data_IF_493948730081
#
_entry.id   IF_493948730081
#
_cell.length_a   1.000
_cell.length_b   1.000
_cell.length_c   1.000
_cell.angle_alpha   90.00
_cell.angle_beta   90.00
_cell.angle_gamma   90.00
#
_symmetry.space_group_name_H-M   'P 1'
#
loop_
_entity.id
_entity.type
_entity.pdbx_description
1 polymer ?
#
# COMPACT_ATOMS: atom_id res chain seq x y z
N UNK A 1 -53.28 15.14 -41.66
CA UNK A 1 -53.40 14.82 -40.06
C UNK A 1 -51.69 15.80 -39.43
N UNK A 2 -51.69 16.22 -38.71
CA UNK A 2 -50.71 17.01 -38.16
C UNK A 2 -50.28 16.27 -36.50
N UNK A 3 -49.07 16.17 -36.61
CA UNK A 3 -48.36 15.75 -35.24
C UNK A 3 -47.75 16.90 -34.43
N UNK A 4 -47.98 16.69 -32.88
CA UNK A 4 -47.96 17.55 -31.75
C UNK A 4 -46.45 18.11 -31.69
N UNK A 5 -45.87 19.09 -31.79
CA UNK A 5 -44.94 19.03 -31.05
C UNK A 5 -44.63 19.53 -29.69
N UNK A 6 -44.00 18.64 -29.42
CA UNK A 6 -43.51 18.55 -27.67
C UNK A 6 -42.09 19.66 -27.47
N UNK A 7 -42.60 20.55 -26.91
CA UNK A 7 -41.67 21.44 -26.57
C UNK A 7 -41.08 20.93 -25.11
N UNK A 8 -39.37 20.60 -25.19
CA UNK A 8 -38.57 20.17 -24.28
C UNK A 8 -38.43 21.24 -23.19
N UNK A 9 -38.81 21.15 -21.83
CA UNK A 9 -38.78 22.40 -20.89
C UNK A 9 -37.23 21.46 -20.14
N UNK A 10 -36.54 23.41 -20.59
CA UNK A 10 -35.20 23.25 -19.93
C UNK A 10 -35.12 23.18 -18.39
N UNK A 11 -34.71 22.47 -17.74
CA UNK A 11 -34.24 22.37 -16.13
C UNK A 11 -32.49 23.06 -16.08
N UNK A 12 -33.03 24.68 -15.89
CA UNK A 12 -31.74 24.87 -15.45
C UNK A 12 -31.25 24.65 -13.85
N UNK A 13 -30.42 23.98 -14.06
CA UNK A 13 -29.63 23.25 -12.66
C UNK A 13 -28.69 24.76 -12.31
N UNK A 14 -29.54 25.14 -11.40
CA UNK A 14 -28.26 26.43 -10.29
C UNK A 14 -27.53 26.04 -9.46
N UNK A 15 -26.45 26.28 -9.88
CA UNK A 15 -25.22 25.75 -9.60
C UNK A 15 -24.91 26.63 -7.90
N UNK A 16 -25.26 25.96 -6.88
CA UNK A 16 -25.17 27.00 -5.75
C UNK A 16 -23.37 26.71 -5.37
N UNK A 17 -22.72 27.68 -5.81
CA UNK A 17 -21.05 27.76 -5.09
C UNK A 17 -21.25 28.13 -3.54
N UNK A 18 -21.37 26.84 -2.78
CA UNK A 18 -20.65 27.28 -1.56
C UNK A 18 -19.53 27.33 -1.10
N UNK A 19 -19.16 29.10 -1.15
CA UNK A 19 -17.95 29.68 -0.97
C UNK A 19 -17.97 29.42 0.45
N UNK A 20 -17.20 28.41 1.08
CA UNK A 20 -17.03 28.24 2.42
C UNK A 20 -15.49 29.05 2.26
N UNK A 21 -15.40 30.41 2.59
CA UNK A 21 -14.56 31.19 3.80
C UNK A 21 -13.52 30.41 4.24
N UNK A 22 -12.22 29.81 3.39
CA UNK A 22 -10.94 29.81 3.86
C UNK A 22 -9.77 30.91 4.85
N UNK A 23 -10.69 31.34 5.85
CA UNK A 23 -10.17 32.05 6.58
C UNK A 23 -9.45 31.73 7.28
N UNK A 24 -8.23 31.73 6.71
CA UNK A 24 -6.66 31.68 7.44
C UNK A 24 -6.61 32.18 8.52
N UNK A 25 -6.72 32.09 9.44
CA UNK A 25 -6.05 32.61 11.06
C UNK A 25 -4.47 31.72 10.72
N UNK A 26 -3.12 32.67 9.80
CA UNK A 26 -1.80 32.49 10.14
C UNK A 26 -1.80 32.62 11.37
N UNK A 27 -1.76 32.20 12.61
CA UNK A 27 -1.23 32.06 13.91
C UNK A 27 0.09 32.33 13.40
N UNK A 28 0.97 33.42 13.57
CA UNK A 28 2.27 33.81 13.84
C UNK A 28 2.49 32.86 15.11
N UNK A 29 2.71 32.08 15.52
CA UNK A 29 2.87 31.21 16.70
C UNK A 29 4.52 31.71 17.50
N UNK A 30 4.48 32.82 18.01
CA UNK A 30 5.68 33.39 18.96
C UNK A 30 5.94 31.73 19.62
N UNK A 31 7.31 31.24 18.82
CA UNK A 31 8.15 30.73 19.53
C UNK A 31 8.72 31.67 20.52
N UNK A 32 8.04 30.95 21.63
CA UNK A 32 8.77 31.55 23.07
C UNK A 32 10.49 30.92 23.13
N UNK A 33 11.52 32.10 23.13
CA UNK A 33 12.58 31.56 23.57
C UNK A 33 12.70 30.62 24.52
N UNK A 34 12.90 29.27 24.79
CA UNK A 34 13.26 28.46 25.19
C UNK A 34 14.08 28.51 26.36
N UNK A 35 14.00 28.18 27.44
CA UNK A 35 14.79 28.74 28.69
C UNK A 35 16.04 27.11 28.02
N UNK A 36 17.23 27.90 28.47
CA UNK A 36 18.80 27.23 28.63
C UNK A 36 18.78 26.13 29.50
N UNK A 37 18.06 25.67 30.18
CA UNK A 37 17.65 24.61 30.69
C UNK A 37 17.15 23.33 29.80
N UNK A 38 16.03 23.91 29.71
CA UNK A 38 15.04 23.13 28.48
C UNK A 38 15.94 22.78 27.07
N UNK A 39 16.24 23.54 26.48
CA UNK A 39 17.78 23.33 25.12
C UNK A 39 18.39 22.33 25.40
N UNK A 40 19.26 22.16 27.13
CA UNK A 40 19.99 21.34 27.26
C UNK A 40 19.20 19.62 27.35
N UNK A 41 18.27 19.75 27.74
CA UNK A 41 17.08 18.18 27.99
C UNK A 41 17.08 17.87 26.95
N UNK A 42 16.79 18.89 25.84
CA UNK A 42 16.71 18.42 24.03
C UNK A 42 17.76 17.89 23.61
N UNK A 43 19.12 18.15 24.02
CA UNK A 43 20.46 18.14 23.50
C UNK A 43 20.76 16.10 24.09
N UNK A 44 20.22 15.87 25.38
CA UNK A 44 20.47 14.88 25.94
C UNK A 44 19.76 13.97 25.28
N UNK A 45 18.29 14.66 25.16
CA UNK A 45 17.16 13.56 24.56
C UNK A 45 17.45 13.34 23.17
N UNK A 46 18.42 14.17 22.13
CA UNK A 46 18.75 13.69 20.93
C UNK A 46 20.08 13.00 21.07
N UNK A 47 20.88 13.08 21.79
CA UNK A 47 21.85 12.10 21.64
C UNK A 47 21.48 10.73 22.57
N UNK A 48 20.33 10.71 23.05
CA UNK A 48 20.02 9.30 23.41
C UNK A 48 18.91 8.53 22.35
N UNK A 49 18.86 9.53 21.53
CA UNK A 49 17.72 9.20 20.23
C UNK A 49 18.83 8.51 19.21
N UNK A 50 19.94 9.31 18.98
CA UNK A 50 20.84 8.72 18.42
C UNK A 50 21.89 7.76 18.36
N UNK A 51 22.31 7.42 20.06
CA UNK A 51 22.70 5.56 20.73
C UNK A 51 21.12 4.77 20.08
N UNK A 52 20.35 4.78 20.02
CA UNK A 52 19.25 3.73 19.89
C UNK A 52 19.35 3.71 18.65
N UNK A 53 19.61 4.27 17.48
CA UNK A 53 19.23 4.45 16.19
C UNK A 53 20.50 4.08 15.57
N UNK A 54 21.68 4.51 16.39
CA UNK A 54 23.49 3.68 16.10
C UNK A 54 23.33 1.79 16.27
N UNK A 55 22.54 1.82 17.54
CA UNK A 55 22.48 0.07 18.21
C UNK A 55 21.55 -0.74 17.45
N UNK A 56 20.41 0.34 16.84
CA UNK A 56 19.36 -0.77 16.16
C UNK A 56 19.92 -0.94 14.47
N UNK A 57 20.70 0.00 14.03
CA UNK A 57 21.45 -0.10 12.87
C UNK A 57 22.81 -1.42 12.83
N UNK A 58 23.15 -1.27 13.77
CA UNK A 58 24.75 -2.26 14.26
C UNK A 58 23.56 -3.97 14.34
N UNK A 59 22.59 -4.17 14.82
CA UNK A 59 21.97 -5.26 15.30
C UNK A 59 21.42 -5.91 13.77
N UNK A 60 21.21 -4.81 12.95
CA UNK A 60 20.27 -5.00 11.10
C UNK A 60 21.56 -5.19 10.96
N UNK A 61 23.03 -4.88 10.97
CA UNK A 61 24.23 -5.18 9.88
C UNK A 61 24.55 -6.94 10.32
N UNK A 62 24.41 -6.79 11.73
CA UNK A 62 24.70 -8.40 12.21
C UNK A 62 23.76 -9.22 12.07
N UNK A 63 22.40 -9.59 11.84
CA UNK A 63 21.89 -10.27 11.29
C UNK A 63 22.01 -10.33 9.56
N UNK A 64 21.69 -9.09 8.93
CA UNK A 64 22.41 -9.27 7.57
C UNK A 64 23.58 -10.08 7.49
N UNK A 65 24.73 -9.74 8.44
CA UNK A 65 26.23 -10.64 8.24
C UNK A 65 25.83 -12.07 8.48
N UNK A 66 24.81 -12.19 9.32
CA UNK A 66 24.30 -13.85 9.54
C UNK A 66 23.63 -14.29 8.96
N UNK A 67 22.96 -13.60 7.67
CA UNK A 67 22.18 -14.07 6.50
C UNK A 67 22.84 -14.42 5.79
N UNK A 68 24.07 -13.91 5.45
CA UNK A 68 24.99 -13.51 4.36
C UNK A 68 26.20 -14.85 4.60
N UNK A 69 25.79 -15.64 5.60
CA UNK A 69 26.58 -17.03 5.54
C UNK A 69 26.16 -17.46 4.11
N UNK A 70 27.15 -17.92 2.99
CA UNK A 70 26.86 -18.43 1.37
C UNK A 70 26.60 -19.86 1.96
N UNK A 71 25.70 -20.93 1.52
CA UNK A 71 24.77 -21.56 1.58
C UNK A 71 25.82 -22.20 0.17
N UNK A 72 27.03 -21.58 -0.27
CA UNK A 72 27.33 -22.12 -1.83
C UNK A 72 28.81 -22.78 -1.45
N UNK A 73 29.13 -23.03 -0.71
CA UNK A 73 30.48 -24.44 -0.30
C UNK A 73 29.92 -25.25 0.74
N UNK A 74 28.70 -26.41 0.09
CA UNK A 74 28.83 -27.99 0.28
C UNK A 74 28.41 -28.32 -0.94
N UNK A 75 28.20 -27.95 -2.48
CA UNK A 75 27.79 -28.88 -3.27
C UNK A 75 28.67 -28.80 -4.30
N UNK A 76 29.86 -28.69 -4.12
CA UNK A 76 31.07 -28.89 -5.31
C UNK A 76 32.01 -30.22 -5.04
N UNK A 77 32.09 -30.96 -4.12
CA UNK A 77 32.86 -32.10 -3.86
C UNK A 77 31.65 -33.13 -4.22
N UNK A 78 31.43 -34.11 -5.25
CA UNK A 78 30.69 -34.84 -5.62
C UNK A 78 31.21 -34.52 -7.16
N UNK A 79 32.26 -35.52 -7.58
CA UNK A 79 32.42 -35.61 -9.07
C UNK A 79 31.77 -37.29 -9.41
N UNK A 80 31.23 -37.24 -10.70
CA UNK A 80 30.34 -38.40 -10.81
C UNK A 80 28.75 -38.48 -10.54
N UNK A 81 28.08 -38.42 -11.89
CA UNK A 81 26.89 -39.01 -12.16
C UNK A 81 26.23 -37.98 -13.22
N UNK A 82 26.14 -38.73 -14.29
CA UNK A 82 24.99 -38.14 -15.25
C UNK A 82 24.45 -36.92 -15.74
N UNK A 83 24.23 -36.59 -16.38
CA UNK A 83 22.91 -35.13 -17.09
C UNK A 83 21.79 -35.45 -15.99
N UNK A 84 21.09 -34.70 -15.71
CA UNK A 84 20.17 -34.47 -16.11
C UNK A 84 19.01 -33.47 -16.78
N UNK A 85 18.37 -33.98 -17.51
CA UNK A 85 17.56 -32.98 -18.66
C UNK A 85 16.89 -32.10 -17.87
N UNK A 86 16.31 -30.82 -18.80
CA UNK A 86 15.91 -29.91 -18.04
C UNK A 86 14.53 -29.91 -17.04
N UNK A 87 14.44 -29.73 -15.80
CA UNK A 87 13.72 -29.86 -14.57
C UNK A 87 12.61 -28.69 -14.47
N UNK A 88 11.74 -28.65 -15.30
CA UNK A 88 10.78 -27.86 -14.96
C UNK A 88 10.84 -27.66 -13.81
N UNK A 89 11.41 -26.19 -13.11
CA UNK A 89 11.38 -25.80 -11.80
C UNK A 89 10.12 -25.23 -11.84
N UNK A 90 8.40 -25.78 -11.67
CA UNK A 90 7.18 -25.79 -11.05
C UNK A 90 7.77 -25.12 -9.80
N UNK A 91 6.83 -23.70 -9.89
CA UNK A 91 6.61 -23.02 -8.54
C UNK A 91 5.98 -24.00 -7.56
N UNK A 92 6.86 -23.92 -6.45
CA UNK A 92 6.26 -24.84 -5.39
C UNK A 92 5.34 -24.54 -4.89
N UNK A 93 3.49 -24.82 -4.57
CA UNK A 93 3.18 -24.02 -3.66
C UNK A 93 3.20 -24.25 -2.11
N UNK A 94 4.25 -23.34 -1.82
CA UNK A 94 3.92 -23.13 0.05
C UNK A 94 2.82 -22.02 -0.63
N UNK A 95 1.55 -22.32 0.24
CA UNK A 95 1.06 -21.98 1.30
C UNK A 95 -0.30 -22.77 1.90
N UNK A 96 -0.81 -23.96 2.68
CA UNK A 96 -2.00 -23.96 3.00
C UNK A 96 -2.68 -23.36 3.73
N UNK A 97 -2.32 -22.97 4.78
CA UNK A 97 -2.56 -22.48 6.00
C UNK A 97 -2.91 -20.94 6.13
N UNK A 98 -2.20 -20.07 5.60
CA UNK A 98 -2.34 -18.74 5.42
C UNK A 98 -3.88 -18.81 5.02
N UNK A 99 -4.05 -18.97 3.75
CA UNK A 99 -5.43 -19.07 3.08
C UNK A 99 -6.15 -19.18 3.70
N UNK A 100 -7.00 -19.79 4.46
CA UNK A 100 -8.27 -19.72 5.58
C UNK A 100 -8.16 -18.26 5.93
N UNK A 101 -7.53 -17.80 6.81
CA UNK A 101 -7.35 -16.59 7.33
C UNK A 101 -7.26 -15.30 6.50
N UNK A 102 -6.90 -15.54 5.25
CA UNK A 102 -6.92 -14.42 4.18
C UNK A 102 -8.05 -14.39 3.57
N UNK A 103 -9.03 -15.49 3.82
CA UNK A 103 -10.09 -15.46 2.97
C UNK A 103 -11.30 -14.97 4.28
N UNK A 104 -10.83 -14.82 5.05
CA UNK A 104 -12.34 -14.21 5.91
C UNK A 104 -11.69 -12.87 6.49
N UNK A 105 -10.30 -12.50 6.18
CA UNK A 105 -9.91 -11.24 5.84
C UNK A 105 -10.36 -10.58 4.71
N UNK A 106 -10.48 -11.13 3.70
CA UNK A 106 -10.91 -10.60 2.64
C UNK A 106 -12.99 -10.20 2.43
N UNK A 107 -13.11 -11.03 2.41
CA UNK A 107 -14.82 -10.72 2.76
C UNK A 107 -15.05 -9.34 4.03
N UNK A 108 -14.23 -9.38 5.08
CA UNK A 108 -14.38 -8.55 6.13
C UNK A 108 -14.13 -7.08 5.60
N UNK A 109 -12.48 -7.13 4.99
CA UNK A 109 -12.24 -5.94 4.72
C UNK A 109 -12.80 -5.14 3.00
N UNK A 110 -13.24 -6.22 2.08
CA UNK A 110 -13.22 -5.45 0.95
C UNK A 110 -14.83 -5.62 0.94
N UNK A 111 -15.83 -4.66 0.82
CA UNK A 111 -17.28 -4.65 0.40
C UNK A 111 -17.81 -5.24 -0.72
N UNK A 112 -18.78 -6.17 -0.46
CA UNK A 112 -19.02 -6.95 -2.15
C UNK A 112 -18.74 -6.15 -3.47
N UNK A 113 -19.68 -4.48 -3.00
CA UNK A 113 -19.62 -4.14 -4.37
C UNK A 113 -18.10 -3.55 -4.68
N UNK A 114 -17.12 -4.11 -3.95
CA UNK A 114 -15.81 -3.73 -4.39
C UNK A 114 -15.73 -5.07 -4.92
N UNK A 115 -15.57 -6.07 -4.51
CA UNK A 115 -15.63 -7.55 -4.62
C UNK A 115 -16.00 -7.76 -6.18
N UNK A 116 -17.04 -7.21 -6.71
CA UNK A 116 -17.63 -7.15 -7.58
C UNK A 116 -17.07 -6.12 -8.83
N UNK A 117 -16.56 -4.54 -8.44
CA UNK A 117 -15.24 -4.07 -9.75
C UNK A 117 -14.04 -4.96 -9.64
N UNK A 118 -13.70 -5.87 -8.68
CA UNK A 118 -12.46 -7.14 -9.32
C UNK A 118 -13.00 -8.20 -9.67
N UNK A 119 -13.91 -8.47 -10.09
CA UNK A 119 -14.32 -10.16 -10.67
C UNK A 119 -14.39 -9.53 -12.02
N UNK A 120 -14.71 -8.65 -12.83
CA UNK A 120 -13.95 -8.82 -14.66
C UNK A 120 -12.43 -8.85 -14.47
N UNK A 121 -11.62 -8.48 -13.12
CA UNK A 121 -10.01 -8.45 -13.71
C UNK A 121 -9.72 -9.90 -13.14
N UNK A 122 -10.17 -10.96 -12.44
CA UNK A 122 -9.98 -12.01 -12.51
C UNK A 122 -9.37 -11.94 -10.84
N UNK A 123 -9.50 -10.75 -10.02
CA UNK A 123 -8.87 -10.36 -8.80
C UNK A 123 -9.87 -10.79 -7.69
N UNK A 124 -9.49 -12.05 -7.09
CA UNK A 124 -10.14 -12.85 -6.03
C UNK A 124 -9.91 -13.21 -4.87
N UNK A 125 -8.50 -12.59 -4.37
CA UNK A 125 -8.01 -13.10 -3.46
C UNK A 125 -7.27 -11.93 -2.83
N UNK A 126 -6.42 -11.43 -1.38
CA UNK A 126 -6.25 -10.78 -1.25
C UNK A 126 -4.47 -10.74 -1.72
N UNK A 127 -3.86 -11.92 -1.76
CA UNK A 127 -2.96 -11.74 -2.72
C UNK A 127 -2.74 -11.31 -4.21
N UNK A 128 -3.77 -11.58 -5.22
CA UNK A 128 -3.98 -11.05 -6.16
C UNK A 128 -4.57 -9.84 -6.16
N UNK A 129 -5.20 -9.31 -5.00
CA UNK A 129 -4.90 -7.63 -4.63
C UNK A 129 -3.78 -7.10 -4.98
N UNK A 130 -3.20 -7.90 -3.83
CA UNK A 130 -1.77 -7.10 -3.70
C UNK A 130 -0.37 -7.22 -4.54
N UNK A 131 -0.92 -8.39 -5.84
CA UNK A 131 0.32 -8.42 -6.68
C UNK A 131 -0.33 -7.20 -7.76
N UNK A 132 -1.38 -6.96 -7.95
CA UNK A 132 -1.99 -6.09 -9.07
C UNK A 132 -1.92 -4.85 -8.74
N UNK A 133 -1.26 -4.40 -6.75
CA UNK A 133 -1.19 -3.28 -6.71
C UNK A 133 0.34 -2.92 -6.46
N UNK A 134 1.18 -4.87 -6.44
CA UNK A 134 2.62 -4.26 -6.54
C UNK A 134 3.14 -4.04 -8.16
N UNK A 135 1.93 -3.88 -8.94
CA UNK A 135 2.71 -4.16 -10.15
C UNK A 135 2.13 -2.53 -10.67
N UNK A 136 1.24 -1.92 -10.25
CA UNK A 136 1.00 -0.71 -10.15
C UNK A 136 1.26 0.24 -9.81
N UNK A 137 2.36 0.31 -8.64
CA UNK A 137 3.26 0.92 -7.59
C UNK A 137 4.27 0.93 -8.91
N UNK A 138 4.98 -0.45 -9.37
CA UNK A 138 6.23 -0.37 -9.88
C UNK A 138 6.13 0.32 -11.46
N UNK A 139 4.83 0.12 -12.08
CA UNK A 139 4.20 1.30 -13.26
C UNK A 139 4.27 2.96 -12.81
N UNK A 140 3.76 3.08 -11.94
CA UNK A 140 3.96 4.53 -11.52
C UNK A 140 4.93 4.96 -10.95
N UNK A 141 6.10 4.56 -10.40
CA UNK A 141 7.23 4.23 -10.04
C UNK A 141 8.61 4.33 -11.07
N UNK A 142 8.10 3.84 -12.49
CA UNK A 142 9.09 4.11 -13.17
C UNK A 142 8.26 5.05 -14.24
N UNK A 143 9.77 5.88 -15.25
CA UNK A 143 9.65 6.61 -16.06
C UNK A 143 8.77 5.82 -17.16
N UNK A 144 7.42 6.96 -17.80
CA UNK A 144 7.07 8.28 -17.49
C UNK A 144 6.37 8.92 -16.52
N UNK A 145 6.47 7.89 -15.52
CA UNK A 145 6.22 8.60 -13.84
C UNK A 145 4.16 8.23 -14.15
N UNK A 146 3.53 7.22 -15.00
CA UNK A 146 2.00 7.64 -15.61
C UNK A 146 1.17 8.11 -14.01
N UNK A 147 0.48 9.15 -14.11
CA UNK A 147 -0.82 9.09 -12.71
C UNK A 147 -1.26 7.93 -12.91
N UNK A 148 -2.38 7.81 -12.03
CA UNK A 148 -2.85 6.66 -11.52
C UNK A 148 -4.40 6.53 -12.66
N UNK A 149 -4.72 7.66 -13.28
CA UNK A 149 -5.76 7.90 -14.14
C UNK A 149 -5.48 7.29 -15.89
N UNK A 150 -3.83 7.08 -15.66
CA UNK A 150 -3.24 6.91 -16.93
C UNK A 150 -3.22 4.92 -17.04
N UNK A 151 -2.88 4.48 -15.84
CA UNK A 151 -2.69 2.79 -15.08
C UNK A 151 -4.08 2.21 -16.25
N UNK A 152 -3.00 0.92 -16.02
CA UNK A 152 -4.18 -0.17 -16.97
C UNK A 152 -5.09 0.01 -16.15
N UNK A 153 -6.91 0.09 -16.37
CA UNK A 153 -7.91 0.05 -15.06
C UNK A 153 -8.23 -1.44 -14.18
N UNK A 154 -7.54 -2.07 -14.57
CA UNK A 154 -7.74 -3.52 -13.78
C UNK A 154 -6.30 -2.53 -12.62
N UNK A 155 -5.35 -2.22 -12.60
CA UNK A 155 -4.44 -1.73 -11.73
C UNK A 155 -4.75 -0.19 -11.18
N UNK A 156 -5.65 0.13 -11.85
CA UNK A 156 -6.47 1.30 -11.00
C UNK A 156 -7.43 1.13 -10.07
N UNK A 157 -7.67 0.26 -10.07
CA UNK A 157 -9.28 -0.59 -9.22
C UNK A 157 -8.35 -0.95 -7.95
N UNK A 158 -7.52 -1.69 -8.39
CA UNK A 158 -6.66 -2.30 -7.02
C UNK A 158 -5.55 -1.52 -6.29
N UNK A 159 -5.18 -0.72 -6.96
CA UNK A 159 -4.61 0.85 -6.32
C UNK A 159 -5.69 1.53 -5.47
N UNK A 160 -6.60 1.78 -6.12
CA UNK A 160 -7.87 2.24 -4.97
C UNK A 160 -8.61 1.89 -4.27
N UNK A 161 -8.67 0.50 -4.58
CA UNK A 161 -9.32 -0.48 -3.11
C UNK A 161 -7.99 -0.59 -2.01
N UNK A 162 -7.14 -1.18 -2.47
CA UNK A 162 -5.90 -1.43 -1.62
C UNK A 162 -5.43 -0.27 -0.49
N UNK A 163 -5.50 0.76 -1.04
CA UNK A 163 -5.21 2.00 -0.33
C UNK A 163 -6.56 2.52 0.72
N UNK A 164 -7.76 1.94 0.40
CA UNK A 164 -8.65 2.32 1.42
C UNK A 164 -8.41 1.04 2.33
N UNK A 165 -7.97 0.03 2.23
CA UNK A 165 -7.85 -0.63 3.34
C UNK A 165 -7.22 -0.12 4.67
N UNK A 166 -6.07 0.54 4.94
CA UNK A 166 -5.90 0.73 6.21
C UNK A 166 -6.78 1.52 6.83
N UNK A 167 -7.50 2.54 6.11
CA UNK A 167 -8.82 3.06 6.64
C UNK A 167 -10.29 2.66 7.09
N UNK A 168 -10.12 1.82 6.34
CA UNK A 168 -11.37 0.58 6.96
C UNK A 168 -11.29 -0.12 8.18
N UNK A 169 -9.50 -0.97 8.32
CA UNK A 169 -8.93 -1.29 9.50
C UNK A 169 -9.03 -0.16 10.42
N UNK A 170 -8.85 0.70 10.56
CA UNK A 170 -8.96 2.49 11.56
C UNK A 170 -10.20 2.06 12.00
N UNK A 171 -11.24 2.29 11.25
CA UNK A 171 -12.50 2.29 11.15
C UNK A 171 -13.36 1.10 12.10
N UNK A 172 -13.11 0.01 11.46
CA UNK A 172 -13.43 -1.16 12.37
C UNK A 172 -12.93 -1.83 13.63
N UNK A 173 -11.61 -1.02 13.67
CA UNK A 173 -11.11 -0.62 15.26
C UNK A 173 -11.55 0.43 16.44
N UNK A 174 -12.00 1.48 15.81
CA UNK A 174 -12.92 2.47 16.32
C UNK A 174 -14.52 1.75 16.54
N UNK A 175 -14.85 1.24 15.76
CA UNK A 175 -16.66 0.26 15.87
C UNK A 175 -16.35 -0.81 17.07
N UNK A 176 -15.52 -1.52 17.14
CA UNK A 176 -15.17 -2.50 17.95
C UNK A 176 -14.95 -2.47 19.54
N UNK A 177 -15.47 -1.39 20.22
CA UNK A 177 -14.76 -0.68 21.43
C UNK A 177 -16.23 -0.35 21.89
#
# INVERSE_FOLDING_TARGET
>A
TMLPVRRLAQRSTTTRCVLISCRGMRTKGRVRPMSWEEEKDQDHLIEGLEEILKGAKRKLAEEEKARTVPQFVQEQMRPGAAKPAAAKLGPKPQTPVTSAFNDSLWDEMISKAEQARLAPFKITSLDALKAAYDEADIDMNRPPYPSVDRLKPRLKVAYEIYHSIPRKIAMKRLHSR
#
